data_IF_083771716899
#
_entry.id   IF_083771716899
#
_cell.length_a   1.000
_cell.length_b   1.000
_cell.length_c   1.000
_cell.angle_alpha   90.00
_cell.angle_beta   90.00
_cell.angle_gamma   90.00
#
_symmetry.space_group_name_H-M   'P 1'
#
loop_
_entity.id
_entity.type
_entity.pdbx_description
1 polymer ?
#
# COMPACT_ATOMS: atom_id res chain seq x y z
N UNK A 1 21.09 -22.61 -27.64
CA UNK A 1 22.63 -22.35 -28.50
C UNK A 1 23.82 -22.04 -27.15
N UNK A 2 22.97 -20.74 -26.83
CA UNK A 2 24.02 -19.82 -25.46
C UNK A 2 24.09 -21.38 -24.40
N UNK A 3 23.01 -22.05 -24.02
CA UNK A 3 23.00 -22.95 -22.86
C UNK A 3 24.34 -24.29 -23.27
N UNK A 4 24.50 -24.49 -24.65
CA UNK A 4 25.33 -25.07 -25.12
C UNK A 4 26.86 -25.48 -24.93
N UNK A 5 26.84 -23.88 -25.37
CA UNK A 5 28.57 -23.54 -25.16
C UNK A 5 28.90 -22.96 -23.88
N UNK A 6 28.00 -22.51 -22.95
CA UNK A 6 28.31 -22.59 -21.56
C UNK A 6 29.06 -24.29 -20.74
N UNK A 7 28.15 -24.85 -21.54
CA UNK A 7 28.72 -26.40 -20.60
C UNK A 7 29.75 -26.64 -21.57
N UNK A 8 30.30 -26.51 -22.38
CA UNK A 8 31.57 -26.81 -23.29
C UNK A 8 33.06 -25.95 -22.89
N UNK A 9 32.51 -24.87 -21.90
CA UNK A 9 34.12 -24.39 -21.80
C UNK A 9 34.26 -23.89 -20.31
N UNK A 10 34.35 -24.90 -19.47
CA UNK A 10 34.19 -24.51 -17.74
C UNK A 10 35.88 -24.22 -17.55
N UNK A 11 36.45 -23.43 -18.66
CA UNK A 11 37.51 -22.29 -18.19
C UNK A 11 37.21 -21.02 -18.20
N UNK A 12 37.20 -20.35 -17.07
CA UNK A 12 36.66 -18.98 -16.69
C UNK A 12 37.05 -17.90 -17.73
N UNK A 13 38.25 -17.66 -18.23
CA UNK A 13 38.93 -16.75 -19.44
C UNK A 13 37.46 -16.82 -20.37
N UNK A 14 37.15 -17.80 -21.12
CA UNK A 14 35.89 -17.51 -22.15
C UNK A 14 34.60 -17.48 -21.74
N UNK A 15 34.35 -17.21 -20.28
CA UNK A 15 33.28 -16.97 -20.45
C UNK A 15 33.13 -15.51 -20.05
N UNK A 16 34.08 -14.40 -19.65
CA UNK A 16 34.30 -13.46 -19.31
C UNK A 16 34.21 -12.28 -20.86
N UNK A 17 34.81 -13.18 -21.65
CA UNK A 17 35.34 -12.85 -22.78
C UNK A 17 33.83 -12.62 -23.60
N UNK A 18 32.97 -13.48 -23.80
CA UNK A 18 31.75 -13.86 -23.93
C UNK A 18 30.95 -12.98 -23.27
N UNK A 19 30.93 -12.69 -22.16
CA UNK A 19 29.80 -11.74 -21.25
C UNK A 19 30.10 -10.37 -21.67
N UNK A 20 31.33 -10.00 -22.07
CA UNK A 20 31.66 -8.59 -22.25
C UNK A 20 31.55 -8.35 -23.86
N UNK A 21 31.53 -9.33 -24.94
CA UNK A 21 31.40 -9.27 -26.35
C UNK A 21 29.45 -9.05 -26.48
N UNK A 22 29.01 -9.75 -25.41
CA UNK A 22 27.58 -9.65 -25.14
C UNK A 22 27.25 -8.49 -24.82
N UNK A 23 27.35 -7.87 -23.92
CA UNK A 23 27.65 -6.22 -23.52
C UNK A 23 27.65 -5.24 -23.98
N UNK A 24 28.87 -5.70 -25.00
CA UNK A 24 29.33 -4.48 -25.99
C UNK A 24 27.94 -4.33 -26.99
N UNK A 25 27.43 -5.68 -27.66
CA UNK A 25 26.53 -5.76 -28.25
C UNK A 25 24.93 -5.36 -27.69
N UNK A 26 24.92 -5.53 -26.03
CA UNK A 26 23.68 -4.77 -25.92
C UNK A 26 23.77 -3.23 -25.78
N UNK A 27 25.15 -2.65 -25.47
CA UNK A 27 25.49 -1.37 -25.72
C UNK A 27 24.94 -0.81 -27.00
N UNK A 28 25.70 -1.86 -28.13
CA UNK A 28 25.45 -0.83 -29.55
C UNK A 28 24.11 -1.04 -29.84
N UNK A 29 23.22 -1.98 -29.99
CA UNK A 29 21.80 -2.12 -29.61
C UNK A 29 21.14 -0.89 -29.00
N UNK A 30 21.36 -0.84 -27.58
CA UNK A 30 20.49 0.16 -27.05
C UNK A 30 20.77 1.81 -27.77
N UNK A 31 22.43 2.15 -28.19
CA UNK A 31 22.51 3.25 -28.60
C UNK A 31 21.75 3.54 -30.41
N UNK A 32 21.60 2.23 -30.68
CA UNK A 32 20.94 2.39 -31.92
C UNK A 32 19.06 2.82 -32.22
N UNK A 33 18.77 1.87 -30.86
CA UNK A 33 17.31 2.00 -30.80
C UNK A 33 17.22 3.73 -29.65
N UNK A 34 17.46 3.73 -29.43
CA UNK A 34 17.54 5.49 -28.06
C UNK A 34 18.07 6.61 -29.45
N UNK A 35 18.86 6.18 -30.33
CA UNK A 35 19.49 7.20 -31.15
C UNK A 35 18.01 8.12 -31.99
N UNK A 36 18.39 9.71 -31.85
CA UNK A 36 17.55 10.48 -32.40
C UNK A 36 16.24 10.74 -31.40
N UNK A 37 16.56 10.70 -30.38
CA UNK A 37 15.39 10.89 -28.81
C UNK A 37 13.92 10.51 -29.84
N UNK A 38 13.16 11.75 -29.57
CA UNK A 38 11.63 11.80 -30.03
C UNK A 38 11.71 11.71 -31.52
N UNK A 39 12.72 12.24 -32.04
CA UNK A 39 12.63 12.20 -33.98
C UNK A 39 12.86 10.60 -34.48
N UNK A 40 13.30 9.76 -33.44
CA UNK A 40 13.33 8.08 -33.84
C UNK A 40 12.27 7.38 -34.71
N UNK A 41 12.70 6.33 -35.48
CA UNK A 41 11.75 5.52 -35.95
C UNK A 41 10.83 4.29 -34.74
N UNK A 42 11.57 4.70 -33.23
CA UNK A 42 10.61 4.07 -32.46
C UNK A 42 9.42 4.62 -31.85
N UNK A 43 9.94 6.14 -31.80
CA UNK A 43 8.98 6.84 -31.48
C UNK A 43 7.51 7.14 -32.79
N UNK A 44 7.80 6.82 -33.97
CA UNK A 44 6.77 6.67 -35.04
C UNK A 44 6.34 5.44 -34.98
N UNK A 45 6.44 4.56 -33.80
CA UNK A 45 5.71 3.37 -34.14
C UNK A 45 5.63 2.71 -32.46
N UNK A 46 4.01 2.76 -32.29
CA UNK A 46 3.53 2.57 -30.62
C UNK A 46 4.58 1.36 -29.93
N UNK A 47 3.91 0.30 -30.80
CA UNK A 47 4.70 -1.26 -30.46
C UNK A 47 6.34 -1.30 -30.51
N UNK A 48 7.05 -0.39 -31.14
CA UNK A 48 8.42 -0.91 -31.01
C UNK A 48 8.67 0.04 -29.97
N UNK A 49 8.02 1.51 -29.69
CA UNK A 49 8.58 2.34 -28.71
C UNK A 49 8.33 1.33 -27.43
N UNK A 50 7.51 0.52 -27.45
CA UNK A 50 7.10 -0.50 -26.15
C UNK A 50 8.43 -1.31 -26.04
N UNK A 51 8.19 -2.05 -26.99
CA UNK A 51 9.84 -3.08 -26.76
C UNK A 51 10.74 -2.06 -26.73
N UNK A 52 10.97 -1.54 -27.15
CA UNK A 52 12.38 -0.81 -26.44
C UNK A 52 12.53 -0.31 -25.26
N UNK A 53 11.34 0.33 -24.73
CA UNK A 53 11.11 0.95 -23.14
C UNK A 53 11.39 -0.66 -22.11
N UNK A 54 10.89 -1.63 -22.54
CA UNK A 54 10.86 -2.77 -22.02
C UNK A 54 12.20 -3.18 -22.29
N UNK A 55 12.78 -3.04 -23.56
CA UNK A 55 14.39 -3.54 -23.26
C UNK A 55 15.27 -2.82 -21.90
N UNK A 56 14.90 -2.21 -22.54
CA UNK A 56 15.55 -0.67 -21.60
C UNK A 56 15.94 -1.25 -19.72
N UNK A 57 14.41 -1.37 -19.25
CA UNK A 57 13.94 -1.93 -17.73
C UNK A 57 14.59 -2.99 -17.35
N UNK A 58 14.00 -3.96 -18.23
CA UNK A 58 14.61 -5.46 -18.38
C UNK A 58 16.16 -5.63 -18.01
N UNK A 59 17.13 -4.82 -18.57
CA UNK A 59 18.28 -5.22 -18.47
C UNK A 59 18.89 -3.91 -17.62
N UNK A 60 18.32 -3.56 -16.61
CA UNK A 60 19.17 -2.38 -15.96
C UNK A 60 19.94 -2.52 -15.15
N UNK A 61 20.30 -4.51 -14.51
CA UNK A 61 21.28 -4.71 -13.98
C UNK A 61 22.53 -4.90 -14.77
N UNK A 62 22.30 -5.13 -16.14
CA UNK A 62 23.94 -5.01 -16.76
C UNK A 62 24.06 -3.74 -17.23
N UNK A 63 23.04 -2.54 -17.10
CA UNK A 63 23.19 -0.97 -17.07
C UNK A 63 24.23 -0.26 -16.38
N UNK A 64 23.78 -1.23 -14.63
CA UNK A 64 23.85 -0.86 -13.17
C UNK A 64 25.62 -1.42 -13.75
N UNK A 65 25.98 -2.13 -14.08
CA UNK A 65 27.51 -2.81 -14.69
C UNK A 65 28.25 -1.96 -15.51
N UNK A 66 27.82 -1.84 -16.76
CA UNK A 66 28.42 -1.51 -18.04
C UNK A 66 28.30 0.35 -18.11
N UNK A 67 27.03 0.84 -18.10
CA UNK A 67 26.58 2.66 -18.32
C UNK A 67 27.64 3.06 -17.38
N UNK A 68 27.85 4.29 -17.38
CA UNK A 68 28.21 5.74 -16.30
C UNK A 68 26.87 6.29 -15.66
N UNK A 69 27.10 6.86 -14.45
CA UNK A 69 25.40 7.44 -14.00
C UNK A 69 24.79 7.89 -14.94
N UNK A 70 25.83 9.12 -15.79
CA UNK A 70 24.88 9.94 -17.00
C UNK A 70 24.25 9.29 -17.85
N UNK A 71 24.57 8.07 -18.52
CA UNK A 71 24.38 7.36 -19.20
C UNK A 71 22.60 6.56 -18.64
N UNK A 72 22.95 6.36 -17.11
CA UNK A 72 21.65 6.16 -16.57
C UNK A 72 20.84 6.89 -16.17
N UNK A 73 21.04 8.02 -16.10
CA UNK A 73 19.99 9.41 -16.55
C UNK A 73 19.27 10.12 -17.73
N UNK A 74 20.04 9.43 -18.60
CA UNK A 74 19.80 9.35 -20.08
C UNK A 74 18.64 8.51 -20.89
N UNK A 75 18.88 7.86 -20.09
CA UNK A 75 17.74 6.77 -19.92
C UNK A 75 16.60 6.64 -19.35
N UNK A 76 16.99 7.35 -17.94
CA UNK A 76 15.53 7.40 -17.52
C UNK A 76 14.74 8.77 -18.13
N UNK A 77 15.64 9.86 -18.51
CA UNK A 77 15.14 11.27 -19.75
C UNK A 77 14.34 10.33 -20.44
N UNK A 78 14.58 9.22 -21.48
CA UNK A 78 14.49 9.06 -22.43
C UNK A 78 12.84 8.23 -22.04
N UNK A 79 12.74 7.54 -20.93
CA UNK A 79 11.65 6.80 -20.98
C UNK A 79 10.72 7.90 -20.23
N UNK A 80 11.05 9.07 -19.39
CA UNK A 80 10.37 10.11 -19.19
C UNK A 80 9.44 10.69 -20.48
N UNK A 81 10.66 10.72 -21.41
CA UNK A 81 9.63 11.49 -22.69
C UNK A 81 9.18 10.13 -23.65
N UNK A 82 9.32 9.12 -23.69
CA UNK A 82 8.27 8.19 -23.81
C UNK A 82 6.85 8.01 -22.84
N UNK A 83 6.65 8.73 -21.94
CA UNK A 83 5.89 8.43 -20.97
C UNK A 83 4.67 9.59 -21.66
N UNK A 84 5.37 11.12 -21.81
CA UNK A 84 4.97 12.12 -22.02
C UNK A 84 4.22 12.03 -23.59
N UNK A 85 4.84 10.95 -25.01
CA UNK A 85 4.84 11.21 -25.71
C UNK A 85 3.97 10.53 -26.18
N UNK A 86 3.81 9.17 -25.70
CA UNK A 86 2.76 7.91 -25.94
C UNK A 86 2.27 7.39 -25.06
N UNK A 87 0.56 7.65 -24.77
CA UNK A 87 0.10 6.41 -23.69
C UNK A 87 -0.09 5.31 -23.92
N UNK A 88 0.27 4.57 -25.09
CA UNK A 88 0.49 3.29 -24.98
C UNK A 88 1.95 2.85 -24.02
N UNK A 89 3.21 3.45 -24.20
CA UNK A 89 4.18 3.56 -23.88
C UNK A 89 4.36 3.98 -22.85
N UNK A 90 3.53 4.43 -22.22
CA UNK A 90 3.64 5.14 -20.61
C UNK A 90 4.24 4.09 -19.47
N UNK A 91 2.49 2.91 -19.49
CA UNK A 91 3.32 1.98 -18.10
C UNK A 91 4.13 1.05 -18.52
N UNK A 92 4.31 0.91 -19.46
CA UNK A 92 5.74 -0.12 -19.90
C UNK A 92 7.46 1.28 -19.66
N UNK A 93 7.01 2.25 -20.10
CA UNK A 93 8.03 3.07 -19.49
C UNK A 93 8.20 3.56 -18.26
N UNK A 94 7.27 3.78 -17.47
CA UNK A 94 7.43 3.63 -16.01
C UNK A 94 7.73 2.48 -15.35
N UNK A 95 7.05 1.40 -15.63
CA UNK A 95 7.72 -0.12 -14.79
C UNK A 95 9.01 -0.33 -15.22
N UNK A 96 10.22 0.06 -16.53
CA UNK A 96 11.32 0.37 -16.86
C UNK A 96 12.13 1.10 -16.07
N UNK A 97 11.52 2.37 -15.59
CA UNK A 97 11.99 3.38 -15.20
C UNK A 97 12.35 3.03 -13.49
N UNK A 98 10.79 2.35 -13.04
CA UNK A 98 11.23 1.18 -11.53
C UNK A 98 12.64 0.65 -11.37
N UNK A 99 12.38 0.00 -12.61
CA UNK A 99 13.64 -1.29 -12.75
C UNK A 99 14.72 -0.71 -12.94
N UNK A 100 14.97 0.70 -13.62
CA UNK A 100 16.11 1.15 -13.81
C UNK A 100 16.39 2.01 -12.09
N UNK A 101 15.79 2.57 -11.16
CA UNK A 101 15.90 3.18 -10.35
C UNK A 101 16.78 1.89 -9.02
N UNK A 102 15.74 0.68 -9.14
CA UNK A 102 16.34 -0.19 -8.17
C UNK A 102 17.27 -0.90 -8.50
N UNK A 103 17.60 -1.12 -9.99
CA UNK A 103 18.67 -2.19 -10.52
C UNK A 103 19.72 -1.28 -10.97
N UNK A 104 19.72 0.07 -10.74
CA UNK A 104 21.28 1.01 -11.23
C UNK A 104 21.14 2.06 -9.92
N UNK A 105 20.73 1.61 -8.53
CA UNK A 105 20.44 2.40 -7.50
C UNK A 105 21.42 2.45 -6.87
N UNK A 106 22.79 1.76 -6.59
CA UNK A 106 24.14 2.09 -6.31
C UNK A 106 25.06 3.07 -7.04
N UNK A 107 24.91 3.49 -8.59
CA UNK A 107 24.97 4.35 -9.32
C UNK A 107 24.44 5.87 -9.16
N UNK A 108 23.33 5.68 -9.65
CA UNK A 108 22.46 6.92 -8.49
C UNK A 108 22.42 7.66 -7.26
N UNK A 109 22.91 6.44 -6.28
CA UNK A 109 23.11 6.91 -5.01
C UNK A 109 24.55 7.35 -5.17
N UNK A 110 25.74 7.04 -6.03
CA UNK A 110 27.02 7.16 -5.82
C UNK A 110 26.96 8.92 -6.48
N UNK A 111 26.09 8.82 -7.57
CA UNK A 111 26.16 10.30 -8.18
C UNK A 111 25.39 11.25 -7.49
N UNK A 112 24.38 10.88 -6.87
CA UNK A 112 23.54 12.03 -5.82
C UNK A 112 24.63 12.67 -4.36
N UNK A 113 25.52 12.20 -4.31
CA UNK A 113 26.39 11.84 -3.19
C UNK A 113 28.03 12.50 -3.82
N UNK A 114 28.20 12.45 -4.78
CA UNK A 114 29.47 12.92 -5.14
C UNK A 114 30.04 14.59 -5.28
N UNK A 115 28.49 15.20 -5.88
CA UNK A 115 28.14 16.51 -6.33
C UNK A 115 27.07 16.80 -6.12
N UNK A 116 27.02 18.40 -6.27
CA UNK A 116 26.00 19.00 -6.38
C UNK A 116 25.26 18.97 -7.67
N UNK A 117 26.26 18.72 -8.61
CA UNK A 117 25.68 19.08 -9.74
C UNK A 117 24.86 17.56 -10.09
N UNK A 118 25.65 16.34 -9.86
CA UNK A 118 24.73 15.36 -9.77
C UNK A 118 23.60 14.69 -8.95
N UNK A 119 23.73 15.42 -7.71
CA UNK A 119 22.74 15.90 -6.51
C UNK A 119 21.26 16.20 -7.30
N UNK A 120 21.47 17.33 -8.13
CA UNK A 120 20.40 18.24 -8.91
C UNK A 120 19.90 17.42 -10.12
N UNK A 121 20.94 17.15 -10.96
CA UNK A 121 20.18 16.00 -12.13
C UNK A 121 19.70 14.88 -11.55
N UNK A 122 19.75 13.97 -10.64
CA UNK A 122 19.21 12.47 -9.83
C UNK A 122 17.64 13.31 -9.45
N UNK A 123 17.35 14.56 -8.78
CA UNK A 123 16.54 14.92 -8.19
C UNK A 123 15.48 15.81 -9.46
N UNK A 124 16.01 16.04 -10.15
CA UNK A 124 15.39 17.12 -11.48
C UNK A 124 14.71 15.56 -12.09
N UNK A 125 15.11 14.80 -12.36
CA UNK A 125 15.09 13.21 -12.83
C UNK A 125 14.04 13.13 -12.36
N UNK A 126 13.94 12.71 -11.65
CA UNK A 126 12.60 11.80 -10.42
C UNK A 126 11.38 12.90 -10.62
N UNK A 127 11.39 13.73 -10.18
CA UNK A 127 10.71 15.02 -10.21
C UNK A 127 9.89 14.88 -11.66
N UNK A 128 10.15 15.60 -12.73
CA UNK A 128 10.29 15.37 -14.33
C UNK A 128 9.53 13.76 -14.56
N UNK A 129 9.53 13.35 -14.15
CA UNK A 129 9.24 11.56 -14.40
C UNK A 129 8.16 11.54 -13.65
N UNK A 130 7.88 11.95 -12.54
CA UNK A 130 6.79 11.85 -11.40
C UNK A 130 5.67 12.71 -12.43
N UNK A 131 6.11 13.96 -12.68
CA UNK A 131 5.02 14.70 -12.81
C UNK A 131 4.26 14.81 -14.27
N UNK A 132 5.87 13.81 -15.30
CA UNK A 132 5.48 13.29 -16.16
C UNK A 132 4.17 12.36 -16.38
N UNK A 133 4.33 11.21 -15.20
CA UNK A 133 3.63 9.81 -15.12
C UNK A 133 2.22 10.78 -14.53
N UNK A 134 1.99 11.52 -13.36
CA UNK A 134 0.54 12.25 -12.98
C UNK A 134 0.01 12.52 -13.84
N UNK A 135 0.73 13.40 -14.97
CA UNK A 135 -0.48 14.16 -15.82
C UNK A 135 -0.54 13.32 -17.58
N UNK A 136 -0.13 11.98 -16.93
CA UNK A 136 -0.56 10.44 -18.24
C UNK A 136 -1.95 10.11 -17.43
N UNK A 137 -2.54 9.97 -16.42
CA UNK A 137 -3.33 10.07 -15.55
C UNK A 137 -3.05 8.20 -15.57
N UNK A 138 -2.01 8.05 -15.88
CA UNK A 138 -1.59 6.38 -15.95
C UNK A 138 -1.68 5.92 -14.45
N UNK A 139 -2.42 5.32 -13.62
CA UNK A 139 -2.58 5.02 -12.39
C UNK A 139 -1.30 3.90 -11.99
N UNK A 140 -1.21 2.50 -12.83
CA UNK A 140 -0.30 1.83 -12.30
C UNK A 140 1.46 1.60 -12.90
N UNK A 141 1.16 2.86 -13.56
CA UNK A 141 3.08 3.13 -13.92
C UNK A 141 2.99 4.60 -12.94
N UNK A 142 2.09 5.28 -12.33
CA UNK A 142 2.54 6.19 -11.14
C UNK A 142 3.06 5.27 -10.17
N UNK A 143 2.26 4.42 -9.96
CA UNK A 143 2.60 3.46 -9.10
C UNK A 143 3.93 2.97 -8.64
N UNK A 144 4.58 2.49 -10.19
CA UNK A 144 5.59 1.93 -10.40
C UNK A 144 7.10 2.73 -10.27
N UNK A 145 6.49 4.12 -10.62
CA UNK A 145 7.60 5.30 -10.26
C UNK A 145 7.86 5.90 -8.82
N UNK A 146 6.77 5.63 -8.48
CA UNK A 146 6.71 6.50 -7.19
C UNK A 146 7.10 5.08 -5.74
N UNK A 147 7.08 3.65 -6.28
CA UNK A 147 8.17 2.45 -5.98
C UNK A 147 9.13 2.67 -6.26
N UNK A 148 9.88 2.95 -7.38
CA UNK A 148 11.12 2.90 -7.60
C UNK A 148 12.33 4.00 -7.04
N UNK A 149 11.56 5.70 -6.96
CA UNK A 149 11.98 6.52 -6.71
C UNK A 149 12.14 6.29 -5.48
N UNK A 150 11.33 5.94 -4.08
CA UNK A 150 11.02 5.98 -3.04
C UNK A 150 12.40 4.96 -2.46
N UNK A 151 12.09 3.68 -3.40
CA UNK A 151 13.40 2.64 -2.93
C UNK A 151 14.66 3.10 -3.16
N UNK A 152 14.84 3.70 -3.89
CA UNK A 152 15.93 4.24 -4.41
C UNK A 152 16.46 5.65 -3.42
N UNK A 153 14.98 6.31 -2.70
CA UNK A 153 15.87 7.53 -1.77
C UNK A 153 15.99 6.64 -0.49
N UNK A 154 15.32 5.86 -0.10
CA UNK A 154 15.62 4.77 1.14
C UNK A 154 17.23 4.10 0.82
N UNK A 155 18.01 3.96 0.01
CA UNK A 155 19.17 3.69 -0.36
C UNK A 155 20.52 4.78 0.04
N UNK A 156 19.71 5.96 0.02
CA UNK A 156 20.55 7.00 0.61
C UNK A 156 21.21 7.01 2.09
N UNK A 157 22.81 6.54 2.09
CA UNK A 157 23.10 6.80 3.76
C UNK A 157 23.03 8.25 4.16
N UNK A 158 22.61 9.09 4.00
CA UNK A 158 22.63 10.83 3.79
C UNK A 158 21.06 10.81 4.07
N UNK A 159 21.11 10.87 5.48
CA UNK A 159 18.85 11.12 5.61
C UNK A 159 18.59 12.83 5.22
N UNK A 160 19.59 13.63 5.29
CA UNK A 160 19.26 14.90 4.92
C UNK A 160 19.29 15.09 3.49
N UNK A 161 20.12 13.77 2.38
CA UNK A 161 19.79 13.70 1.35
C UNK A 161 18.08 13.19 1.16
N UNK A 162 18.01 11.67 1.60
CA UNK A 162 17.03 11.04 1.66
C UNK A 162 16.10 12.16 1.61
N UNK A 163 15.42 12.72 2.58
CA UNK A 163 14.13 13.34 3.39
C UNK A 163 14.16 14.65 1.91
N UNK A 164 15.30 15.35 1.18
CA UNK A 164 14.92 16.00 0.06
C UNK A 164 14.54 15.38 -0.89
N UNK A 165 14.87 14.33 -1.55
CA UNK A 165 14.45 13.24 -2.49
C UNK A 165 13.43 12.59 -2.11
N UNK A 166 12.65 11.97 -1.04
CA UNK A 166 11.37 12.16 -0.36
C UNK A 166 10.76 13.45 -0.81
N UNK A 167 10.67 14.73 -0.47
CA UNK A 167 10.61 15.50 -0.69
C UNK A 167 9.97 15.85 -2.48
N UNK A 168 11.25 15.65 -2.43
CA UNK A 168 10.89 16.36 -4.05
C UNK A 168 9.92 15.39 -4.80
N UNK A 169 9.71 13.74 -4.58
CA UNK A 169 8.83 12.71 -4.97
C UNK A 169 7.49 13.32 -4.63
N UNK A 170 7.46 13.90 -3.11
CA UNK A 170 5.98 14.08 -2.40
C UNK A 170 5.32 15.36 -3.06
N UNK A 171 6.25 16.67 -3.74
CA UNK A 171 5.44 17.75 -3.70
C UNK A 171 4.77 17.66 -5.05
N UNK A 172 4.70 16.74 -6.57
CA UNK A 172 4.05 16.65 -7.19
C UNK A 172 2.82 16.13 -6.96
N UNK A 173 3.07 15.11 -5.94
CA UNK A 173 1.48 14.67 -5.75
C UNK A 173 0.57 15.51 -4.84
N UNK A 174 1.32 16.31 -3.63
CA UNK A 174 0.56 16.62 -3.04
C UNK A 174 -0.21 18.14 -3.46
N UNK A 175 0.45 18.32 -4.72
CA UNK A 175 0.28 20.05 -5.68
C UNK A 175 -1.30 19.08 -6.36
N UNK A 176 -0.87 17.82 -7.00
CA UNK A 176 -2.17 17.24 -7.90
C UNK A 176 -3.10 16.82 -7.18
N UNK A 177 -2.75 16.39 -5.31
CA UNK A 177 -4.20 16.58 -4.22
C UNK A 177 -5.16 17.78 -4.36
N UNK A 178 -3.93 18.62 -4.10
CA UNK A 178 -4.47 19.80 -3.63
C UNK A 178 -5.45 20.22 -4.79
N UNK A 179 -4.78 20.60 -6.23
CA UNK A 179 -5.33 21.14 -7.01
C UNK A 179 -6.93 20.31 -7.54
N UNK A 180 -6.58 19.02 -6.97
CA UNK A 180 -8.56 18.18 -7.46
C UNK A 180 -9.16 18.47 -6.15
N UNK A 181 -8.62 18.14 -4.99
CA UNK A 181 -9.69 19.00 -4.06
C UNK A 181 -10.36 20.47 -4.14
N UNK A 182 -9.54 21.46 -4.75
CA UNK A 182 -10.44 22.51 -5.10
C UNK A 182 -11.19 22.64 -6.21
N UNK A 183 -10.79 21.28 -7.04
CA UNK A 183 -11.54 21.36 -8.04
C UNK A 183 -13.06 20.50 -7.78
N UNK A 184 -12.96 19.72 -6.79
CA UNK A 184 -13.91 18.85 -6.11
C UNK A 184 -14.99 20.27 -5.39
N UNK A 185 -14.47 21.19 -4.72
CA UNK A 185 -15.46 21.95 -4.00
C UNK A 185 -16.01 23.10 -4.67
N UNK A 186 -15.60 22.94 -6.04
CA UNK A 186 -16.30 24.08 -6.77
C UNK A 186 -16.43 23.29 -8.53
N UNK A 187 -16.98 22.34 -8.73
CA UNK A 187 -17.05 22.01 -9.53
C UNK A 187 -17.72 22.26 -10.86
N UNK A 188 -16.90 22.56 -12.18
CA UNK A 188 -18.13 22.99 -13.31
C UNK A 188 -19.05 22.77 -13.83
N UNK A 189 -18.89 21.03 -13.84
CA UNK A 189 -19.99 20.57 -14.26
C UNK A 189 -19.01 18.98 -13.36
N UNK A 190 -20.30 17.56 -13.76
CA UNK A 190 -20.24 16.87 -13.54
C UNK A 190 -18.94 15.53 -14.15
N UNK A 191 -18.40 15.60 -15.16
CA UNK A 191 -17.23 15.09 -15.69
C UNK A 191 -15.98 15.63 -15.21
N UNK A 192 -16.21 16.74 -14.78
CA UNK A 192 -14.87 17.46 -14.17
C UNK A 192 -14.54 17.21 -12.69
N UNK A 193 -15.64 16.88 -12.21
CA UNK A 193 -15.80 16.02 -10.98
C UNK A 193 -15.49 14.99 -10.94
N UNK A 194 -16.08 14.21 -11.74
CA UNK A 194 -15.42 12.86 -11.82
C UNK A 194 -13.83 12.11 -11.93
N UNK A 195 -13.37 13.60 -13.19
CA UNK A 195 -11.99 13.19 -13.23
C UNK A 195 -11.00 13.69 -11.98
N UNK A 196 -11.68 14.89 -11.68
CA UNK A 196 -11.06 15.30 -10.34
C UNK A 196 -11.19 14.38 -9.18
N UNK A 197 -12.28 13.48 -8.78
CA UNK A 197 -12.14 12.57 -7.82
C UNK A 197 -10.98 11.10 -8.46
N UNK A 198 -10.98 10.98 -9.65
CA UNK A 198 -10.04 10.14 -10.13
C UNK A 198 -8.90 10.96 -9.83
N UNK A 199 -8.43 11.32 -10.19
CA UNK A 199 -6.38 12.44 -10.10
C UNK A 199 -6.45 12.32 -8.68
N UNK A 200 -7.60 12.92 -8.18
CA UNK A 200 -7.28 12.58 -6.56
C UNK A 200 -7.07 11.20 -6.01
N UNK A 201 -7.59 10.21 -6.38
CA UNK A 201 -7.70 8.48 -5.49
C UNK A 201 -6.37 8.26 -6.49
N UNK A 202 -5.74 8.44 -7.61
CA UNK A 202 -4.22 8.48 -8.16
C UNK A 202 -3.18 8.88 -7.25
N UNK A 203 -3.45 10.14 -6.53
CA UNK A 203 -2.30 10.83 -5.95
C UNK A 203 -2.39 10.37 -4.59
N UNK A 204 -3.74 9.60 -3.94
CA UNK A 204 -3.56 9.09 -2.48
C UNK A 204 -2.82 7.49 -2.53
N UNK A 205 -3.52 7.11 -3.67
CA UNK A 205 -2.65 5.47 -4.03
C UNK A 205 -1.01 6.22 -4.28
N UNK A 206 -0.52 6.63 -4.60
CA UNK A 206 0.96 7.09 -5.11
C UNK A 206 1.13 7.87 -3.44
N UNK A 207 0.50 8.33 -2.34
CA UNK A 207 1.49 8.53 -1.45
C UNK A 207 1.51 7.77 -0.58
N UNK A 208 0.02 6.44 -0.62
CA UNK A 208 0.42 5.15 0.22
C UNK A 208 1.42 4.52 -0.26
N UNK A 209 1.73 4.17 -1.57
CA UNK A 209 3.14 3.66 -2.39
C UNK A 209 4.22 4.50 -1.24
N UNK A 210 4.35 5.52 -1.57
CA UNK A 210 5.18 6.00 -1.17
C UNK A 210 5.74 6.27 0.44
N UNK A 211 4.57 6.48 1.57
CA UNK A 211 4.64 5.55 2.63
C UNK A 211 5.17 3.94 2.77
N UNK A 212 4.47 3.21 2.34
CA UNK A 212 4.71 1.65 1.77
C UNK A 212 6.04 1.43 2.53
N UNK A 213 7.10 2.66 1.14
CA UNK A 213 8.20 1.74 1.19
C UNK A 213 9.18 2.80 2.19
N UNK A 214 9.16 4.07 2.92
CA UNK A 214 9.37 4.65 3.87
C UNK A 214 9.89 3.92 5.41
N UNK A 215 9.34 2.31 5.51
CA UNK A 215 9.32 1.69 6.80
C UNK A 215 11.10 1.55 6.84
N UNK A 216 11.75 2.93 7.54
CA UNK A 216 13.27 2.40 8.21
C UNK A 216 12.98 2.04 9.62
N UNK A 217 13.92 1.20 9.76
CA UNK A 217 13.83 1.41 11.62
C UNK A 217 13.98 2.46 12.10
N UNK A 218 12.87 2.71 13.03
CA UNK A 218 13.13 4.18 13.73
C UNK A 218 13.49 3.81 15.21
N UNK A 219 14.04 4.28 15.92
CA UNK A 219 14.50 4.14 17.50
C UNK A 219 14.44 5.42 17.87
N UNK A 220 12.99 5.10 18.70
CA UNK A 220 12.44 6.92 19.32
C UNK A 220 13.43 6.77 20.61
N UNK A 221 14.48 6.26 20.99
CA UNK A 221 15.54 6.47 21.84
C UNK A 221 16.64 6.83 21.75
N UNK A 222 17.06 6.44 20.44
CA UNK A 222 18.19 6.76 20.00
C UNK A 222 18.04 8.70 19.39
N UNK A 223 16.68 9.32 19.39
CA UNK A 223 16.69 10.61 19.16
C UNK A 223 17.12 11.46 19.65
N UNK A 224 17.29 11.17 21.12
CA UNK A 224 17.97 12.39 22.68
C UNK A 224 19.47 11.84 22.41
N UNK A 225 20.06 11.07 22.01
CA UNK A 225 21.71 11.33 21.45
C UNK A 225 22.08 11.89 20.09
N UNK A 226 20.88 11.40 19.03
CA UNK A 226 21.66 12.07 17.56
C UNK A 226 20.67 13.48 17.17
N UNK A 227 19.55 13.77 17.80
CA UNK A 227 17.92 14.37 17.42
C UNK A 227 17.86 13.92 16.03
N UNK A 228 17.99 12.71 15.11
CA UNK A 228 17.50 12.76 13.85
C UNK A 228 16.14 12.53 14.11
N UNK A 229 15.15 13.48 13.44
CA UNK A 229 13.83 12.95 12.97
C UNK A 229 13.38 11.91 11.94
N UNK A 230 12.36 10.99 11.74
CA UNK A 230 11.97 10.19 11.11
C UNK A 230 11.83 11.05 10.07
N UNK A 231 12.38 10.03 8.74
CA UNK A 231 12.17 11.16 7.35
C UNK A 231 10.58 11.29 6.71
N UNK A 232 9.98 11.05 7.35
CA UNK A 232 8.01 11.11 7.13
C UNK A 232 7.73 12.32 8.17
N UNK A 233 8.43 12.81 8.97
CA UNK A 233 8.07 13.83 9.71
C UNK A 233 7.49 15.07 8.78
N UNK A 234 8.55 15.26 7.96
CA UNK A 234 7.78 16.61 6.97
C UNK A 234 7.18 16.30 6.33
N UNK A 235 6.64 14.86 5.60
CA UNK A 235 5.93 14.25 4.85
C UNK A 235 4.47 14.80 5.30
N UNK A 236 4.30 14.18 6.57
CA UNK A 236 3.31 14.34 6.91
C UNK A 236 2.56 15.38 7.68
N UNK A 237 3.40 16.33 7.93
CA UNK A 237 3.29 17.47 8.23
C UNK A 237 2.62 18.37 6.91
N UNK A 238 3.07 18.03 5.97
CA UNK A 238 2.13 18.59 4.74
C UNK A 238 1.24 17.77 3.93
N UNK A 239 1.01 16.39 4.25
CA UNK A 239 0.33 15.37 3.87
C UNK A 239 -1.32 15.71 4.75
N UNK A 240 -0.90 15.79 6.34
CA UNK A 240 -2.37 15.89 7.21
C UNK A 240 -3.17 17.01 6.87
N UNK A 241 -2.95 17.64 6.30
CA UNK A 241 -4.07 18.78 5.78
C UNK A 241 -4.78 18.47 4.73
N UNK A 242 -4.32 17.55 3.78
CA UNK A 242 -4.78 17.35 2.57
C UNK A 242 -5.60 16.09 3.31
N UNK A 243 -5.44 15.23 4.02
CA UNK A 243 -6.26 14.05 4.85
C UNK A 243 -7.37 14.60 5.01
N UNK A 244 -7.07 15.79 5.97
CA UNK A 244 -8.21 16.12 6.55
C UNK A 244 -9.20 16.53 5.76
N UNK A 245 -8.62 17.21 4.74
CA UNK A 245 -9.87 17.95 4.22
C UNK A 245 -10.19 17.26 2.81
N UNK A 246 -9.87 15.94 3.08
CA UNK A 246 -10.59 14.46 2.06
C UNK A 246 -11.27 14.53 3.07
N UNK A 247 -11.07 14.13 4.60
CA UNK A 247 -12.46 13.59 4.98
C UNK A 247 -13.31 14.54 5.74
N UNK A 248 -12.77 16.26 5.56
CA UNK A 248 -13.92 16.93 6.04
C UNK A 248 -15.11 17.24 4.79
N UNK A 249 -15.11 16.51 3.59
CA UNK A 249 -15.77 16.90 2.25
C UNK A 249 -16.32 15.78 2.10
N UNK A 250 -17.85 16.24 1.99
CA UNK A 250 -19.00 15.21 2.05
C UNK A 250 -18.60 14.92 0.53
N UNK A 251 -18.91 15.24 -0.18
CA UNK A 251 -18.25 15.05 -1.79
C UNK A 251 -17.38 13.70 -1.80
N UNK A 252 -16.61 13.89 -1.24
CA UNK A 252 -14.94 12.89 -1.31
C UNK A 252 -15.54 12.08 -0.41
N UNK A 253 -16.00 12.02 0.92
CA UNK A 253 -16.91 10.91 1.57
C UNK A 253 -17.88 9.54 0.87
N UNK A 254 -18.53 10.54 -0.27
CA UNK A 254 -19.35 10.08 -1.09
C UNK A 254 -18.86 9.32 -2.63
N UNK A 255 -17.86 9.49 -2.59
CA UNK A 255 -17.09 8.97 -3.82
C UNK A 255 -16.03 7.68 -3.14
N UNK A 256 -16.51 6.04 -3.56
CA UNK A 256 -15.73 5.07 -3.34
C UNK A 256 -14.31 5.17 -3.34
N UNK A 257 -14.03 5.43 -4.52
CA UNK A 257 -12.57 5.58 -4.82
C UNK A 257 -11.92 6.19 -4.04
N UNK A 258 -11.95 7.71 -4.16
CA UNK A 258 -11.23 8.49 -3.35
C UNK A 258 -11.59 8.22 -1.41
N UNK A 259 -12.41 7.56 -0.78
CA UNK A 259 -12.91 7.02 0.18
C UNK A 259 -11.79 5.79 0.66
N UNK A 260 -12.00 4.74 -0.30
CA UNK A 260 -11.15 3.88 -0.05
C UNK A 260 -9.32 4.09 0.38
N UNK A 261 -9.24 5.01 -0.63
CA UNK A 261 -8.08 5.61 -0.91
C UNK A 261 -7.14 6.17 0.54
N UNK A 262 -8.18 7.59 0.61
CA UNK A 262 -7.45 8.22 2.04
C UNK A 262 -7.56 6.99 3.14
N UNK A 263 -8.34 6.35 3.29
CA UNK A 263 -8.64 5.10 4.81
C UNK A 263 -7.30 4.27 4.25
N UNK A 264 -6.97 3.81 2.94
CA UNK A 264 -5.54 3.49 2.78
C UNK A 264 -4.31 3.75 2.94
N UNK A 265 -4.30 5.42 2.80
CA UNK A 265 -3.28 6.13 3.38
C UNK A 265 -2.99 5.97 4.43
N UNK A 266 -4.08 6.07 5.13
CA UNK A 266 -4.04 6.46 7.08
C UNK A 266 -3.59 5.42 7.68
N UNK A 267 -4.35 3.56 6.82
CA UNK A 267 -4.01 2.69 7.02
C UNK A 267 -2.53 2.13 7.10
N UNK A 268 -1.71 2.73 5.86
CA UNK A 268 -0.45 2.76 5.52
C UNK A 268 0.34 3.65 6.70
N UNK A 269 -0.06 4.58 7.22
CA UNK A 269 0.22 5.24 8.12
C UNK A 269 0.40 4.97 9.43
N UNK A 270 -0.71 4.57 9.91
CA UNK A 270 -0.13 3.42 11.19
C UNK A 270 0.46 2.41 11.37
N UNK A 271 0.58 1.83 10.23
CA UNK A 271 1.19 0.41 9.98
C UNK A 271 3.03 0.58 9.94
N UNK A 272 3.03 2.00 9.67
CA UNK A 272 4.46 2.45 9.53
C UNK A 272 5.16 3.54 10.45
N UNK A 273 4.38 4.54 10.80
CA UNK A 273 4.82 5.34 11.59
C UNK A 273 3.83 5.39 12.88
N UNK A 274 3.21 4.38 13.68
CA UNK A 274 2.54 5.05 14.68
C UNK A 274 2.33 5.56 15.57
N UNK A 275 3.67 6.13 16.18
CA UNK A 275 3.62 6.49 17.54
C UNK A 275 3.47 8.14 16.92
N UNK A 276 3.51 8.58 15.39
CA UNK A 276 3.24 9.68 14.71
C UNK A 276 1.85 10.07 14.51
N UNK A 277 0.97 9.16 13.99
CA UNK A 277 -0.15 9.07 13.94
C UNK A 277 -1.35 9.21 15.33
N UNK A 278 -0.73 8.57 16.44
CA UNK A 278 -1.12 8.71 17.61
C UNK A 278 -2.16 9.98 18.16
N UNK A 279 -1.75 10.99 17.82
CA UNK A 279 -2.17 11.79 18.71
C UNK A 279 -3.80 12.66 18.04
N UNK A 280 -3.23 11.82 16.92
CA UNK A 280 -5.00 12.26 15.71
C UNK A 280 -5.66 10.89 15.91
N UNK A 281 -5.11 10.27 16.43
CA UNK A 281 -6.19 8.87 16.48
C UNK A 281 -7.86 9.04 16.99
N UNK A 282 -7.77 9.39 17.80
CA UNK A 282 -9.54 10.46 17.88
C UNK A 282 -10.08 10.57 16.82
N UNK A 283 -9.88 11.61 16.27
CA UNK A 283 -10.20 12.23 15.03
C UNK A 283 -10.01 11.23 13.45
N UNK A 284 -9.49 10.42 13.58
CA UNK A 284 -9.36 9.18 12.54
C UNK A 284 -10.61 8.08 13.15
N UNK A 285 -10.68 7.73 14.67
CA UNK A 285 -11.57 6.88 14.62
C UNK A 285 -12.79 7.62 14.11
N UNK A 286 -13.43 8.88 14.73
CA UNK A 286 -14.81 9.68 14.47
C UNK A 286 -15.21 9.77 12.83
N UNK A 287 -13.97 10.10 11.94
CA UNK A 287 -14.16 9.72 10.66
C UNK A 287 -14.21 7.96 10.20
N UNK A 288 -13.83 7.27 10.71
CA UNK A 288 -13.42 5.97 9.93
C UNK A 288 -15.41 5.20 10.48
N UNK A 289 -15.67 5.70 11.57
CA UNK A 289 -17.25 5.46 12.33
C UNK A 289 -18.26 5.95 11.06
N UNK A 290 -17.95 7.19 10.67
CA UNK A 290 -19.03 8.30 9.76
C UNK A 290 -18.75 7.39 8.40
N UNK A 291 -17.52 7.24 8.02
CA UNK A 291 -17.56 6.61 6.87
C UNK A 291 -17.70 4.86 6.74
N UNK A 292 -17.79 4.18 7.48
CA UNK A 292 -18.71 3.27 7.43
C UNK A 292 -20.36 3.18 7.51
N UNK A 293 -20.64 4.15 8.38
CA UNK A 293 -21.80 4.40 8.36
C UNK A 293 -22.83 5.05 7.05
N UNK A 294 -21.97 5.64 6.53
CA UNK A 294 -22.31 6.29 4.96
C UNK A 294 -22.07 5.13 3.87
N UNK A 295 -21.13 4.60 3.74
CA UNK A 295 -21.13 3.57 2.45
C UNK A 295 -20.82 2.05 2.92
N UNK A 296 -20.82 1.43 4.25
CA UNK A 296 -20.44 0.34 4.43
C UNK A 296 -19.30 -0.34 3.96
N UNK A 297 -18.40 0.62 3.60
CA UNK A 297 -17.48 0.08 2.36
C UNK A 297 -16.23 -1.41 3.32
N UNK A 298 -15.68 -2.70 2.94
CA UNK A 298 -15.18 -3.34 3.67
C UNK A 298 -13.57 -2.56 4.14
N UNK A 299 -13.13 -1.39 3.41
CA UNK A 299 -11.77 -1.18 3.99
C UNK A 299 -11.84 -0.37 5.42
N UNK A 300 -13.10 -0.02 6.03
CA UNK A 300 -13.07 0.80 6.63
C UNK A 300 -12.84 -0.44 8.28
N UNK A 301 -13.16 -1.95 8.33
CA UNK A 301 -12.24 -2.51 8.48
C UNK A 301 -10.88 -2.84 8.71
N UNK A 302 -10.50 -3.03 7.79
CA UNK A 302 -9.32 -3.05 7.41
C UNK A 302 -8.22 -2.47 8.16
N UNK A 303 -8.60 -0.94 7.71
CA UNK A 303 -8.27 0.44 8.47
C UNK A 303 -8.16 -0.11 10.30
N UNK A 304 -9.24 -0.78 10.87
CA UNK A 304 -9.80 -0.73 11.92
C UNK A 304 -8.93 -2.12 12.71
N UNK A 305 -8.34 -2.72 11.79
CA UNK A 305 -7.82 -4.03 11.93
C UNK A 305 -5.92 -3.47 12.43
N UNK A 306 -5.51 -2.86 11.33
CA UNK A 306 -4.42 -2.31 11.57
C UNK A 306 -4.34 -1.31 12.58
N UNK A 307 -5.33 -0.27 12.56
CA UNK A 307 -5.08 0.47 14.31
C UNK A 307 -5.31 -0.39 15.54
N UNK A 308 -5.87 -1.76 15.75
CA UNK A 308 -5.41 -2.03 16.63
C UNK A 308 -4.60 -2.99 16.50
N UNK A 309 -3.65 -3.75 15.46
CA UNK A 309 -2.45 -4.11 15.94
C UNK A 309 -1.91 -3.38 16.15
N UNK A 310 -1.77 -1.79 15.87
CA UNK A 310 -0.27 -0.71 16.29
C UNK A 310 -1.20 -0.53 17.63
N UNK A 311 -2.20 -0.15 17.88
CA UNK A 311 -2.35 0.60 19.60
C UNK A 311 -3.54 -0.58 20.52
N UNK A 312 -3.60 -1.76 20.10
CA UNK A 312 -4.36 -2.48 20.87
C UNK A 312 -3.73 -2.79 22.17
N UNK A 313 -2.37 -2.81 22.47
CA UNK A 313 -1.74 -3.17 23.58
C UNK A 313 -0.99 -2.09 24.38
N UNK A 314 -1.20 -0.96 24.10
CA UNK A 314 -0.81 0.04 24.38
C UNK A 314 -0.72 0.97 25.42
N UNK A 315 -2.18 1.06 25.54
CA UNK A 315 -2.91 2.07 26.59
C UNK A 315 -4.33 1.67 26.62
N UNK A 316 -4.72 1.49 28.43
CA UNK A 316 -5.80 1.23 28.47
C UNK A 316 -7.09 2.30 27.64
N UNK A 317 -6.81 3.76 27.31
CA UNK A 317 -7.27 4.42 26.65
C UNK A 317 -7.69 3.95 25.84
N UNK A 318 -6.96 3.60 24.54
CA UNK A 318 -7.00 3.29 23.43
C UNK A 318 -8.40 1.74 23.54
N UNK A 319 -7.63 0.88 24.28
CA UNK A 319 -8.36 -0.49 24.59
C UNK A 319 -10.12 -0.12 24.79
N UNK A 320 -10.04 1.22 25.74
CA UNK A 320 -11.56 0.96 25.60
C UNK A 320 -11.85 1.66 24.41
N UNK A 321 -11.53 2.73 24.08
CA UNK A 321 -11.51 3.34 22.13
C UNK A 321 -12.10 2.15 21.40
N UNK A 322 -11.36 0.84 21.23
CA UNK A 322 -11.38 0.06 20.44
C UNK A 322 -12.55 -1.05 20.49
N UNK A 323 -13.24 -1.01 22.09
CA UNK A 323 -13.89 -1.54 22.71
C UNK A 323 -15.42 -1.19 21.95
N UNK A 324 -15.69 0.03 22.24
CA UNK A 324 -16.80 1.19 21.86
C UNK A 324 -16.94 0.91 20.63
N UNK A 325 -15.28 0.91 19.70
CA UNK A 325 -15.74 0.66 18.19
C UNK A 325 -16.24 -0.57 17.56
N UNK A 326 -15.65 -1.74 18.53
CA UNK A 326 -16.14 -2.87 17.55
C UNK A 326 -17.61 -3.20 18.07
N UNK A 327 -18.12 -2.77 19.21
CA UNK A 327 -19.40 -3.05 19.29
C UNK A 327 -20.31 -1.67 18.69
N UNK A 328 -19.87 -0.97 18.25
CA UNK A 328 -20.47 0.33 17.20
C UNK A 328 -20.84 -0.21 15.80
N UNK A 329 -19.27 -0.70 14.78
CA UNK A 329 -19.12 -1.15 13.99
C UNK A 329 -20.05 -2.94 13.78
N UNK A 330 -19.90 -3.62 14.72
CA UNK A 330 -20.97 -4.88 14.80
C UNK A 330 -22.45 -4.47 14.40
N UNK A 331 -22.79 -3.77 15.44
CA UNK A 331 -24.21 -3.36 15.41
C UNK A 331 -24.12 -2.92 13.72
N UNK A 332 -23.89 -1.64 12.99
CA UNK A 332 -23.78 -0.90 11.75
C UNK A 332 -24.33 -2.14 10.91
N UNK A 333 -22.81 -3.09 11.23
CA UNK A 333 -22.87 -4.02 10.48
C UNK A 333 -24.35 -4.98 10.54
N UNK A 334 -24.70 -5.52 11.78
CA UNK A 334 -25.68 -6.31 11.58
C UNK A 334 -27.24 -5.68 11.36
N UNK A 335 -27.64 -3.84 11.21
CA UNK A 335 -28.62 -3.80 10.93
C UNK A 335 -28.31 -3.37 9.57
N UNK A 336 -27.39 -3.22 8.97
CA UNK A 336 -27.06 -3.71 7.55
C UNK A 336 -27.29 -4.46 6.92
N UNK A 337 -26.67 -5.74 7.61
CA UNK A 337 -27.10 -7.15 7.10
C UNK A 337 -28.27 -7.59 7.28
N UNK A 338 -28.81 -7.31 8.26
CA UNK A 338 -30.77 -7.15 8.83
C UNK A 338 -31.63 -6.63 7.65
N UNK A 339 -31.38 -5.61 7.57
CA UNK A 339 -32.49 -4.69 6.78
C UNK A 339 -31.85 -4.22 5.72
N UNK A 340 -30.92 -4.44 5.17
CA UNK A 340 -30.72 -3.58 3.66
C UNK A 340 -30.39 -4.83 2.49
N UNK A 341 -29.30 -5.69 3.04
CA UNK A 341 -28.78 -6.80 2.20
C UNK A 341 -28.40 -7.88 3.09
N UNK A 342 -28.40 -8.85 2.56
CA UNK A 342 -28.21 -10.90 3.05
C UNK A 342 -26.70 -10.29 3.28
N UNK A 343 -26.37 -11.24 4.54
CA UNK A 343 -24.53 -11.75 4.46
C UNK A 343 -23.98 -12.46 2.36
N UNK A 344 -25.16 -13.01 2.22
CA UNK A 344 -24.42 -13.58 1.19
C UNK A 344 -24.28 -12.90 -0.52
N UNK A 345 -25.29 -11.38 0.02
CA UNK A 345 -25.16 -9.86 -1.16
C UNK A 345 -23.81 -9.55 -0.92
N UNK A 346 -23.17 -9.54 0.44
CA UNK A 346 -22.16 -8.03 0.74
C UNK A 346 -20.90 -9.43 1.63
N UNK A 347 -20.36 -10.51 1.02
CA UNK A 347 -19.13 -11.23 1.16
C UNK A 347 -17.86 -10.38 1.49
N UNK A 348 -17.99 -9.36 1.19
CA UNK A 348 -16.50 -8.81 1.17
C UNK A 348 -16.30 -8.38 2.81
N UNK A 349 -18.05 -7.58 2.91
CA UNK A 349 -18.23 -7.30 3.99
C UNK A 349 -17.97 -7.83 5.55
N UNK A 350 -18.56 -9.21 5.36
CA UNK A 350 -18.82 -10.02 6.58
C UNK A 350 -17.06 -10.75 6.86
N UNK A 351 -16.80 -11.02 4.91
CA UNK A 351 -15.05 -11.41 5.15
C UNK A 351 -14.17 -10.12 5.95
N UNK A 352 -14.18 -8.86 5.59
CA UNK A 352 -13.48 -7.77 6.60
C UNK A 352 -14.02 -7.88 8.00
N UNK A 353 -15.23 -7.50 8.52
CA UNK A 353 -15.63 -7.74 9.64
C UNK A 353 -14.64 -9.05 10.55
N UNK A 354 -15.30 -10.30 10.00
CA UNK A 354 -14.28 -11.97 10.64
C UNK A 354 -12.80 -11.44 10.54
N UNK A 355 -11.99 -11.11 9.58
CA UNK A 355 -10.51 -10.51 9.27
C UNK A 355 -10.00 -9.55 10.54
N UNK A 356 -11.10 -7.81 10.83
CA UNK A 356 -11.00 -7.73 11.80
C UNK A 356 -10.63 -7.87 13.18
N UNK A 357 -11.99 -9.41 13.54
CA UNK A 357 -12.35 -8.99 14.67
C UNK A 357 -11.01 -10.39 14.83
N UNK A 358 -10.39 -11.21 14.22
CA UNK A 358 -9.33 -12.06 14.48
C UNK A 358 -8.28 -11.36 14.97
N UNK A 359 -8.44 -10.15 14.60
CA UNK A 359 -6.81 -9.39 15.03
C UNK A 359 -7.35 -8.75 16.11
N UNK A 360 -8.30 -8.25 16.65
CA UNK A 360 -9.12 -8.01 17.93
C UNK A 360 -8.51 -9.35 18.79
N UNK A 361 -8.49 -11.03 18.58
CA UNK A 361 -8.42 -11.42 19.68
C UNK A 361 -7.04 -11.89 19.61
N UNK A 362 -6.00 -11.65 18.81
CA UNK A 362 -4.77 -11.31 18.60
C UNK A 362 -3.97 -10.11 19.26
N UNK A 363 -4.44 -8.87 19.32
CA UNK A 363 -3.82 -7.83 19.98
C UNK A 363 -4.31 -7.17 20.93
N UNK A 364 -5.73 -7.02 20.62
CA UNK A 364 -6.88 -6.56 21.78
C UNK A 364 -8.09 -7.84 22.37
N UNK A 365 -7.32 -8.57 23.07
CA UNK A 365 -8.38 -9.28 23.32
C UNK A 365 -9.87 -9.22 24.25
N UNK A 366 -8.74 -8.22 25.19
CA UNK A 366 -9.68 -7.57 26.32
C UNK A 366 -10.85 -6.61 25.92
N UNK A 367 -11.14 -5.93 24.54
CA UNK A 367 -11.58 -4.92 23.70
C UNK A 367 -12.48 -5.62 23.71
N UNK A 368 -12.10 -7.02 22.52
CA UNK A 368 -13.29 -8.20 22.18
C UNK A 368 -13.96 -8.76 23.16
N UNK A 369 -13.71 -9.45 24.17
CA UNK A 369 -14.32 -10.39 25.04
C UNK A 369 -15.11 -8.97 26.24
N UNK A 370 -14.97 -8.01 26.54
CA UNK A 370 -15.86 -6.90 26.83
C UNK A 370 -16.62 -6.35 26.17
N UNK A 371 -16.33 -6.63 24.93
CA UNK A 371 -17.78 -5.80 23.71
C UNK A 371 -19.07 -6.56 24.03
N UNK A 372 -19.87 -5.63 24.26
CA UNK A 372 -21.55 -5.92 24.74
C UNK A 372 -22.20 -6.61 23.29
N UNK A 373 -21.05 -6.36 22.27
CA UNK A 373 -21.81 -7.57 20.93
C UNK A 373 -21.46 -8.73 20.81
N UNK A 374 -20.39 -8.85 21.51
CA UNK A 374 -19.32 -10.12 21.23
C UNK A 374 -20.38 -11.28 21.35
N UNK A 375 -21.74 -11.70 21.98
CA UNK A 375 -22.36 -12.71 21.65
C UNK A 375 -23.11 -12.53 20.66
N UNK A 376 -23.60 -11.65 20.03
CA UNK A 376 -24.31 -11.07 18.79
C UNK A 376 -23.22 -11.77 17.56
N UNK A 377 -21.59 -10.70 17.81
CA UNK A 377 -20.55 -11.26 16.83
C UNK A 377 -20.55 -12.41 16.42
N UNK A 378 -20.21 -13.69 17.86
CA UNK A 378 -20.34 -14.25 17.79
C UNK A 378 -21.09 -15.84 17.01
N UNK A 379 -22.42 -15.76 17.76
CA UNK A 379 -23.47 -16.11 16.84
C UNK A 379 -23.93 -15.85 15.35
N UNK A 380 -23.15 -14.66 14.98
CA UNK A 380 -23.20 -14.22 13.16
C UNK A 380 -22.85 -14.81 13.00
N UNK A 381 -21.36 -15.14 13.34
CA UNK A 381 -19.89 -15.96 13.06
C UNK A 381 -20.39 -17.49 12.37
N UNK A 382 -21.46 -17.64 13.43
CA UNK A 382 -22.03 -19.47 13.38
C UNK A 382 -22.98 -19.49 12.37
N UNK A 383 -24.00 -18.89 12.26
CA UNK A 383 -24.59 -18.27 10.99
C UNK A 383 -24.33 -18.08 9.71
N UNK A 384 -23.36 -17.56 9.28
CA UNK A 384 -22.48 -17.15 7.96
C UNK A 384 -21.81 -18.62 7.83
N UNK A 385 -21.09 -19.36 8.72
CA UNK A 385 -20.60 -20.21 8.44
C UNK A 385 -22.40 -21.59 7.78
N UNK A 386 -23.04 -21.58 8.92
CA UNK A 386 -24.06 -22.43 8.58
C UNK A 386 -25.07 -22.47 7.67
N UNK A 387 -25.54 -20.94 7.33
CA UNK A 387 -26.57 -20.68 6.67
C UNK A 387 -25.75 -19.33 5.77
N UNK A 388 -25.49 -18.34 6.08
CA UNK A 388 -26.01 -17.05 5.54
C UNK A 388 -24.86 -17.15 4.52
N UNK A 389 -23.68 -17.41 4.70
CA UNK A 389 -22.37 -17.54 3.74
C UNK A 389 -22.60 -18.64 2.98
N UNK A 390 -23.77 -19.70 2.76
CA UNK A 390 -23.34 -20.87 1.93
C UNK A 390 -23.44 -20.69 0.67
N UNK A 391 -21.70 -21.09 0.12
CA UNK A 391 -21.28 -21.08 -0.82
C UNK A 391 -20.18 -19.88 -1.50
N UNK A 392 -20.65 -19.12 -0.80
CA UNK A 392 -19.33 -18.11 -0.33
C UNK A 392 -18.10 -18.52 0.13
N UNK A 393 -17.31 -18.88 -0.42
CA UNK A 393 -16.03 -19.31 0.23
C UNK A 393 -14.95 -18.67 0.70
N UNK A 394 -14.74 -16.94 0.49
CA UNK A 394 -14.19 -15.94 1.56
C UNK A 394 -14.83 -15.53 2.65
N UNK A 395 -15.87 -15.44 2.89
CA UNK A 395 -16.61 -14.71 3.98
C UNK A 395 -16.86 -16.11 5.06
N UNK A 396 -17.56 -17.13 4.37
CA UNK A 396 -17.09 -18.42 5.28
C UNK A 396 -15.79 -18.59 6.19
N UNK A 397 -14.79 -18.89 4.88
CA UNK A 397 -13.40 -19.19 5.56
C UNK A 397 -12.80 -17.97 6.76
N UNK A 398 -13.34 -16.70 6.60
CA UNK A 398 -13.10 -15.77 7.65
C UNK A 398 -13.70 -16.03 8.81
N UNK A 399 -15.24 -16.58 8.57
CA UNK A 399 -15.51 -16.98 9.69
C UNK A 399 -15.23 -17.54 10.31
N UNK A 400 -15.17 -19.15 9.70
CA UNK A 400 -14.54 -20.02 10.52
C UNK A 400 -12.95 -19.68 10.88
N UNK A 401 -12.28 -18.74 10.61
CA UNK A 401 -11.18 -18.32 11.04
C UNK A 401 -11.18 -17.99 12.48
N UNK A 402 -12.29 -16.82 12.36
CA UNK A 402 -12.01 -15.82 13.94
C UNK A 402 -12.73 -17.23 14.84
N UNK A 403 -13.65 -18.14 14.41
CA UNK A 403 -14.11 -19.01 15.28
C UNK A 403 -12.82 -19.91 15.78
N UNK A 404 -12.11 -20.48 15.09
CA UNK A 404 -11.16 -21.43 15.48
C UNK A 404 -9.86 -20.68 16.29
N UNK A 405 -10.09 -19.42 16.21
CA UNK A 405 -8.67 -18.26 17.04
C UNK A 405 -9.45 -18.26 18.05
N UNK A 406 -10.53 -17.99 18.05
CA UNK A 406 -11.23 -17.81 19.41
C UNK A 406 -11.92 -18.73 20.38
N UNK A 407 -12.13 -19.94 19.86
CA UNK A 407 -12.10 -21.37 20.44
C UNK A 407 -10.65 -22.09 20.72
N UNK A 408 -9.95 -21.96 20.05
CA UNK A 408 -8.50 -21.91 19.83
C UNK A 408 -7.54 -21.21 20.66
N UNK A 409 -7.36 -20.56 21.37
CA UNK A 409 -7.04 -19.38 21.42
C UNK A 409 -5.65 -19.73 22.60
N UNK A 410 -5.76 -21.15 23.55
CA UNK A 410 -4.94 -21.16 24.22
C UNK A 410 -3.64 -22.56 23.40
N UNK A 411 -3.83 -22.49 21.79
CA UNK A 411 -2.61 -22.76 21.05
C UNK A 411 -2.50 -21.52 20.35
N UNK A 412 -2.30 -20.61 20.47
CA UNK A 412 -2.21 -19.23 19.74
C UNK A 412 -0.85 -18.96 20.78
N UNK A 413 0.47 -17.99 19.88
CA UNK A 413 1.54 -17.57 20.71
C UNK A 413 0.82 -15.95 20.91
N UNK A 414 0.14 -16.06 21.35
CA UNK A 414 -0.30 -14.53 22.49
C UNK A 414 0.91 -13.71 23.27
N UNK A 415 0.92 -12.21 23.54
CA UNK A 415 1.58 -11.93 24.38
C UNK A 415 1.14 -12.56 25.78
N UNK A 416 1.64 -12.60 26.94
CA UNK A 416 1.52 -12.71 28.25
C UNK A 416 0.24 -11.71 28.44
N UNK A 417 0.33 -11.04 28.66
CA UNK A 417 -0.86 -9.83 28.68
C UNK A 417 -2.17 -10.42 27.73
N UNK A 418 -2.41 -10.66 26.56
CA UNK A 418 -3.34 -11.31 25.93
C UNK A 418 -3.66 -12.50 26.56
N UNK A 419 -2.87 -13.57 26.84
CA UNK A 419 -3.00 -14.78 27.33
C UNK A 419 -3.96 -14.80 28.93
N UNK A 420 -3.25 -13.74 29.32
CA UNK A 420 -4.20 -13.34 31.06
C UNK A 420 -5.60 -12.83 31.00
N UNK A 421 -5.57 -12.21 29.77
CA UNK A 421 -7.06 -11.27 29.59
C UNK A 421 -8.29 -12.42 29.06
N UNK A 422 -7.31 -13.61 28.38
CA UNK A 422 -8.47 -14.46 27.73
C UNK A 422 -8.80 -15.12 28.80
N UNK A 423 -7.80 -16.05 29.70
CA UNK A 423 -8.26 -16.67 30.53
C UNK A 423 -9.32 -16.22 31.80
N UNK A 424 -8.82 -15.04 32.09
CA UNK A 424 -9.34 -14.21 33.07
C UNK A 424 -11.37 -13.83 32.95
N UNK A 425 -11.57 -14.02 31.32
CA UNK A 425 -12.55 -13.63 30.68
C UNK A 425 -13.07 -15.13 30.00
N UNK A 426 -12.01 -16.23 30.12
CA UNK A 426 -12.62 -17.09 29.35
C UNK A 426 -13.96 -17.80 29.35
N UNK A 427 -14.85 -17.31 30.60
CA UNK A 427 -16.29 -17.83 30.95
C UNK A 427 -17.46 -17.38 29.20
N UNK A 428 -17.08 -15.68 29.33
CA UNK A 428 -17.70 -14.79 28.23
C UNK A 428 -17.61 -16.20 26.83
N UNK A 429 -16.28 -16.98 26.33
CA UNK A 429 -16.09 -17.56 25.25
C UNK A 429 -16.48 -18.77 25.60
N UNK A 430 -16.97 -19.44 27.11
CA UNK A 430 -17.48 -20.73 27.54
C UNK A 430 -18.96 -20.74 27.59
N UNK A 431 -19.46 -19.41 27.26
CA UNK A 431 -20.97 -19.59 27.16
C UNK A 431 -20.95 -19.12 25.87
N UNK A 432 -20.83 -18.47 25.27
CA UNK A 432 -21.07 -18.44 23.64
C UNK A 432 -20.91 -19.99 22.89
N UNK A 433 -19.82 -20.40 23.50
CA UNK A 433 -19.54 -22.27 22.36
C UNK A 433 -20.54 -23.01 23.37
N UNK A 434 -21.38 -22.94 24.43
CA UNK A 434 -22.20 -23.46 24.89
C UNK A 434 -23.05 -23.42 24.28
N UNK A 435 -23.65 -22.54 23.85
CA UNK A 435 -24.61 -22.12 22.95
C UNK A 435 -25.17 -22.52 21.47
N UNK A 436 -23.71 -22.47 20.87
CA UNK A 436 -23.50 -22.83 19.54
C UNK A 436 -22.54 -23.92 19.19
N UNK A 437 -21.87 -24.76 20.23
CA UNK A 437 -21.10 -25.87 20.06
C UNK A 437 -21.74 -26.28 19.19
N UNK A 438 -22.64 -27.14 19.35
CA UNK A 438 -23.55 -27.85 18.68
C UNK A 438 -24.05 -27.68 17.08
N UNK A 439 -24.17 -26.47 16.59
CA UNK A 439 -24.44 -26.12 15.39
C UNK A 439 -22.81 -25.85 14.74
N UNK A 440 -21.80 -25.42 15.50
CA UNK A 440 -20.70 -25.86 14.72
C UNK A 440 -20.00 -26.87 14.26
N UNK A 441 -20.35 -27.81 15.28
CA UNK A 441 -19.99 -29.22 15.24
C UNK A 441 -20.83 -29.98 13.90
N UNK A 442 -21.82 -29.83 14.04
CA UNK A 442 -22.53 -30.21 13.08
C UNK A 442 -22.43 -29.54 11.61
N UNK A 443 -22.18 -28.21 10.97
CA UNK A 443 -22.29 -27.44 10.30
C UNK A 443 -20.70 -27.86 9.90
N UNK A 444 -19.57 -28.34 10.36
CA UNK A 444 -18.41 -28.90 10.21
C UNK A 444 -18.24 -30.22 9.37
N UNK A 445 -19.54 -31.27 10.50
CA UNK A 445 -19.30 -32.44 9.91
C UNK A 445 -19.80 -32.28 8.18
N UNK A 446 -20.71 -32.46 8.08
CA UNK A 446 -21.83 -31.37 6.58
C UNK A 446 -20.90 -30.88 5.92
N UNK A 447 -20.03 -30.06 6.30
CA UNK A 447 -19.21 -29.20 5.34
C UNK A 447 -18.02 -30.60 5.07
N UNK A 448 -17.52 -30.94 5.35
CA UNK A 448 -16.21 -32.29 5.83
C UNK A 448 -17.21 -33.64 4.23
N UNK A 449 -18.70 -33.82 4.83
CA UNK A 449 -18.93 -34.51 4.36
C UNK A 449 -19.23 -34.75 2.66
N UNK A 450 -19.14 -33.06 1.98
CA UNK A 450 -19.89 -32.91 0.55
C UNK A 450 -20.97 -32.68 0.53
#
# INVERSE_FOLDING_TARGET
EVWARVKARAGGGSIRADRDATTQRLLQVLEQLCSGGSRSAAHQHPLVLVAVVNFIGSYASVWNVCCTADAIVNLLAYLRQSILESPTAAEPAAASTRLLYIGCASKLVALAQTSETGHHSVLMTIKETIDAILKSGNETGTLAVVEGSTRLAVQLNDQTLMTRVLGVIMEPILQGSRHSIEVIRNPSDAHTLSMACQSLSICLRALKELIRFCDIPYDPTATENNGQLHPLVDILSALWPILHDVASSQTCRQDENVLIQVLAVNEQLIRTVPDMVAPHFSQLMTFVVQAYEETHLPCTFDFVAAAVEAFGSKNAEFIQSFNQLLAHLSRCTYVYVTNEKRPSECPQVIRALFDMTRIYVLFSPYALVNCSEFSTLFSFAVACVHTECKGERDSTRAALIFLSTIIGWRGLRLSQDANATLEADSEVVHSALAQHGDTIICTCIVGLSG
#
